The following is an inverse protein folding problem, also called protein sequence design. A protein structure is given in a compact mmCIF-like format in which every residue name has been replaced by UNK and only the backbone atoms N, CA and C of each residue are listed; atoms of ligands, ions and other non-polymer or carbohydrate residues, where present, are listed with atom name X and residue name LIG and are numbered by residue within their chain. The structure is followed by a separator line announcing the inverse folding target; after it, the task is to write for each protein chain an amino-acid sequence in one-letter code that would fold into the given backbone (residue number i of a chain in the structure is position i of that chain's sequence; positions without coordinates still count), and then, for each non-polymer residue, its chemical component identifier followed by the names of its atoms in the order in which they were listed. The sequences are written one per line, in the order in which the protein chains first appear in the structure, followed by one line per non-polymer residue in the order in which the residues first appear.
data_IF_075465288337
#
_entry.id   IF_075465288337
#
_cell.length_a   1.000
_cell.length_b   1.000
_cell.length_c   1.000
_cell.angle_alpha   90.00
_cell.angle_beta   90.00
_cell.angle_gamma   90.00
#
_symmetry.space_group_name_H-M   'P 1'
#
loop_
_entity.id
_entity.type
_entity.pdbx_description
1 polymer ?
#
# COMPACT_ATOMS: atom_id res chain seq x y z
N UNK A 1 9.78 37.39 -27.22
CA UNK A 1 10.20 35.62 -26.89
C UNK A 1 9.05 35.24 -26.55
N UNK A 2 8.47 34.58 -27.75
CA UNK A 2 8.29 33.62 -28.25
C UNK A 2 8.39 32.28 -27.93
N UNK A 3 7.83 31.70 -27.26
CA UNK A 3 8.43 30.31 -26.56
C UNK A 3 7.25 29.21 -27.49
N UNK A 4 8.36 28.64 -28.04
CA UNK A 4 7.65 27.55 -28.97
C UNK A 4 7.09 26.50 -28.49
N UNK A 5 5.97 26.51 -27.53
CA UNK A 5 5.13 25.03 -26.97
C UNK A 5 4.95 24.16 -28.19
N UNK A 6 5.82 23.62 -28.57
CA UNK A 6 4.91 22.54 -29.32
C UNK A 6 5.01 21.41 -28.22
N UNK A 7 4.19 20.42 -28.04
CA UNK A 7 3.50 19.42 -27.23
C UNK A 7 4.66 18.47 -27.88
N UNK A 8 5.87 17.74 -26.99
CA UNK A 8 6.27 16.70 -26.95
C UNK A 8 5.30 15.49 -27.33
N UNK A 9 5.27 15.24 -28.33
CA UNK A 9 4.27 13.94 -28.58
C UNK A 9 5.86 13.08 -28.46
N UNK A 10 5.08 12.18 -27.65
CA UNK A 10 6.08 10.66 -27.61
C UNK A 10 5.67 10.14 -28.91
N UNK A 11 6.85 10.07 -29.90
CA UNK A 11 7.49 8.94 -30.74
C UNK A 11 6.54 8.15 -31.14
N UNK A 12 5.30 7.85 -31.99
CA UNK A 12 4.86 6.75 -32.59
C UNK A 12 5.31 5.31 -32.85
N UNK A 13 5.70 4.55 -32.32
CA UNK A 13 6.38 3.19 -32.07
C UNK A 13 6.59 3.02 -33.44
N UNK A 14 7.71 2.76 -34.21
CA UNK A 14 7.84 1.96 -35.48
C UNK A 14 7.11 1.61 -35.59
N UNK A 15 5.70 0.84 -36.59
CA UNK A 15 5.46 -0.23 -37.19
C UNK A 15 3.95 -0.29 -36.51
N UNK A 16 3.47 0.65 -36.18
CA UNK A 16 1.85 0.56 -35.68
C UNK A 16 1.27 -0.51 -34.64
N UNK A 17 2.12 -1.30 -33.66
CA UNK A 17 2.14 -2.36 -32.83
C UNK A 17 2.04 -1.22 -31.66
N UNK A 18 1.27 -1.77 -31.07
CA UNK A 18 0.79 -1.69 -29.42
C UNK A 18 2.23 -1.85 -28.71
N UNK A 19 3.15 -1.16 -27.97
CA UNK A 19 3.77 -1.13 -27.19
C UNK A 19 3.42 -1.94 -26.09
N UNK A 20 4.34 -3.40 -25.93
CA UNK A 20 3.79 -3.97 -24.63
C UNK A 20 4.87 -4.20 -23.81
N UNK A 21 5.32 -2.73 -23.40
CA UNK A 21 6.60 -2.68 -22.64
C UNK A 21 5.97 -2.38 -21.43
N UNK A 22 5.37 -1.77 -21.06
CA UNK A 22 4.32 -2.01 -19.37
C UNK A 22 3.94 -3.32 -18.59
N UNK A 23 3.52 -3.93 -19.96
CA UNK A 23 3.01 -5.13 -19.21
C UNK A 23 4.12 -5.96 -18.97
N UNK A 24 5.22 -5.82 -19.67
CA UNK A 24 6.37 -6.70 -19.23
C UNK A 24 6.92 -6.04 -18.05
N UNK A 25 7.28 -4.73 -17.21
CA UNK A 25 7.69 -4.22 -16.81
C UNK A 25 7.07 -5.12 -15.48
N UNK A 26 5.53 -4.61 -15.40
CA UNK A 26 4.65 -5.34 -14.10
C UNK A 26 4.76 -6.62 -13.79
N UNK A 27 4.92 -7.53 -14.81
CA UNK A 27 5.64 -8.59 -14.78
C UNK A 27 6.66 -8.91 -14.19
N UNK A 28 8.08 -8.54 -14.67
CA UNK A 28 8.96 -8.45 -14.37
C UNK A 28 8.96 -7.77 -12.92
N UNK A 29 8.64 -6.85 -12.67
CA UNK A 29 7.89 -6.44 -11.35
C UNK A 29 7.22 -7.18 -10.18
N UNK A 30 6.53 -8.19 -10.83
CA UNK A 30 5.98 -9.53 -9.83
C UNK A 30 7.33 -10.55 -9.51
N UNK A 31 7.61 -10.57 -10.52
CA UNK A 31 8.75 -11.80 -10.77
C UNK A 31 9.59 -11.78 -9.41
N UNK A 32 10.59 -10.13 -9.38
CA UNK A 32 11.16 -9.74 -8.69
C UNK A 32 10.88 -9.30 -7.09
N UNK A 33 9.27 -9.11 -7.21
CA UNK A 33 8.97 -9.24 -5.54
C UNK A 33 8.78 -11.01 -5.17
N UNK A 34 8.15 -11.85 -6.26
CA UNK A 34 8.65 -13.38 -5.99
C UNK A 34 10.01 -13.78 -5.34
N UNK A 35 11.12 -12.89 -6.08
CA UNK A 35 12.62 -13.14 -6.54
C UNK A 35 13.23 -12.70 -5.01
N UNK A 36 12.86 -11.92 -4.86
CA UNK A 36 13.91 -10.49 -3.74
C UNK A 36 13.26 -11.46 -2.50
N UNK A 37 11.93 -11.79 -1.86
CA UNK A 37 11.23 -11.67 -0.86
C UNK A 37 11.91 -13.79 -0.42
N UNK A 38 12.23 -14.32 -1.91
CA UNK A 38 13.39 -15.64 -1.52
C UNK A 38 14.48 -14.99 -0.93
N UNK A 39 15.13 -14.40 -1.76
CA UNK A 39 16.26 -13.65 -1.44
C UNK A 39 16.63 -13.35 0.47
N UNK A 40 15.57 -12.27 0.79
CA UNK A 40 15.34 -12.01 1.87
C UNK A 40 15.20 -13.28 2.78
N UNK A 41 14.13 -14.29 2.51
CA UNK A 41 14.26 -15.82 3.39
C UNK A 41 15.26 -16.33 3.13
N UNK A 42 15.98 -16.87 2.29
CA UNK A 42 17.20 -17.35 2.09
C UNK A 42 18.35 -16.60 2.42
N UNK A 43 18.39 -15.58 3.06
CA UNK A 43 19.79 -14.80 3.82
C UNK A 43 19.03 -14.74 5.46
N UNK A 44 18.09 -14.96 5.41
CA UNK A 44 17.84 -14.98 6.74
C UNK A 44 18.38 -15.09 8.00
N UNK A 45 18.72 -16.82 7.60
CA UNK A 45 19.34 -17.48 8.82
C UNK A 45 20.68 -16.97 9.47
N UNK A 46 20.97 -15.63 8.37
CA UNK A 46 22.05 -14.98 8.52
C UNK A 46 22.39 -13.92 9.57
N UNK A 47 21.01 -13.55 9.90
CA UNK A 47 20.70 -12.13 10.96
C UNK A 47 20.48 -13.06 12.23
N UNK A 48 20.39 -14.31 12.48
CA UNK A 48 20.46 -14.93 13.92
C UNK A 48 21.97 -14.71 14.85
N UNK A 49 22.49 -13.91 14.53
CA UNK A 49 23.83 -13.35 14.88
C UNK A 49 23.45 -12.09 15.93
N UNK A 50 22.73 -11.39 15.43
CA UNK A 50 21.61 -10.42 15.87
C UNK A 50 20.49 -10.49 17.73
N UNK A 51 21.30 -10.53 18.12
CA UNK A 51 20.37 -10.31 19.81
C UNK A 51 19.20 -9.24 19.57
N UNK A 52 17.96 -9.87 19.44
CA UNK A 52 16.50 -9.12 19.55
C UNK A 52 16.21 -8.46 21.22
N UNK A 53 15.52 -7.57 21.29
CA UNK A 53 15.09 -7.04 22.21
C UNK A 53 14.48 -8.22 22.92
N UNK A 54 14.50 -8.14 24.17
CA UNK A 54 13.21 -8.76 25.01
C UNK A 54 11.68 -8.87 24.58
N UNK A 55 10.91 -9.79 24.21
CA UNK A 55 9.39 -9.56 24.31
C UNK A 55 8.80 -8.30 24.96
N UNK A 56 7.91 -7.25 24.53
CA UNK A 56 7.48 -6.74 25.83
C UNK A 56 5.82 -6.56 25.80
N UNK A 57 5.47 -7.90 24.95
CA UNK A 57 3.44 -8.34 24.54
C UNK A 57 3.10 -7.24 23.50
N UNK A 58 1.76 -7.02 23.50
CA UNK A 58 1.33 -7.06 21.67
C UNK A 58 1.69 -5.48 21.35
N UNK A 59 1.74 -4.89 22.12
CA UNK A 59 2.06 -3.24 21.74
C UNK A 59 4.00 -3.58 21.14
N UNK A 60 4.71 -4.28 21.29
CA UNK A 60 6.04 -3.76 21.46
C UNK A 60 6.20 -4.32 19.98
N UNK A 61 7.29 -3.97 19.60
CA UNK A 61 7.70 -3.96 18.12
C UNK A 61 9.11 -5.00 18.46
N UNK A 62 9.05 -6.32 18.14
CA UNK A 62 10.20 -7.14 18.43
C UNK A 62 11.34 -6.98 17.43
N UNK A 63 11.15 -7.03 16.63
CA UNK A 63 12.25 -6.76 15.49
C UNK A 63 12.96 -5.77 15.67
N UNK A 64 13.48 -5.27 17.10
CA UNK A 64 14.46 -4.59 17.24
C UNK A 64 15.59 -4.93 18.45
N UNK A 65 16.35 -4.34 18.11
CA UNK A 65 18.25 -4.75 19.04
C UNK A 65 17.88 -4.01 20.33
N UNK A 66 18.22 -4.51 21.37
CA UNK A 66 18.12 -4.58 22.61
C UNK A 66 19.02 -2.61 23.04
N UNK A 67 19.44 -2.46 21.91
CA UNK A 67 20.58 -1.09 22.39
C UNK A 67 20.77 -0.24 20.85
N UNK A 68 20.02 0.91 20.69
CA UNK A 68 20.61 1.52 18.98
C UNK A 68 21.96 1.71 18.81
N UNK A 69 22.48 1.50 18.16
CA UNK A 69 23.80 1.92 17.50
C UNK A 69 23.58 3.44 16.74
N UNK A 70 24.67 4.12 17.06
CA UNK A 70 24.71 5.78 16.40
C UNK A 70 25.02 5.41 14.87
N UNK A 71 25.96 4.88 14.40
CA UNK A 71 26.40 4.58 13.44
C UNK A 71 25.10 3.79 12.44
N UNK A 72 24.70 2.42 12.75
CA UNK A 72 23.45 2.04 12.27
C UNK A 72 22.19 3.17 11.86
N UNK A 73 22.06 3.96 13.45
CA UNK A 73 20.54 4.78 12.95
C UNK A 73 21.53 6.03 11.82
N UNK A 74 22.23 6.47 11.53
CA UNK A 74 22.93 7.42 10.65
C UNK A 74 22.85 6.81 9.60
N UNK A 75 23.11 5.26 9.52
CA UNK A 75 23.11 4.74 7.86
C UNK A 75 21.39 4.65 7.53
N UNK A 76 20.42 4.16 8.11
CA UNK A 76 19.69 4.00 7.94
C UNK A 76 18.75 5.04 7.82
N UNK A 77 19.03 6.22 8.42
CA UNK A 77 18.11 7.03 8.35
C UNK A 77 18.57 7.87 7.28
N UNK A 78 20.42 8.13 6.62
CA UNK A 78 20.37 8.67 5.69
C UNK A 78 20.46 8.18 3.98
N UNK A 79 20.01 6.64 4.44
CA UNK A 79 19.17 5.54 2.92
C UNK A 79 18.46 6.25 2.57
N UNK A 80 17.07 5.85 4.17
CA UNK A 80 15.58 6.26 3.90
C UNK A 80 15.26 7.86 3.55
N UNK A 81 16.47 8.78 3.94
CA UNK A 81 16.01 10.68 3.29
C UNK A 81 16.49 10.00 1.70
N UNK A 82 17.60 9.46 1.53
CA UNK A 82 18.04 9.75 -0.03
C UNK A 82 17.02 8.83 -0.79
N UNK A 83 16.77 8.10 -0.12
CA UNK A 83 15.51 7.14 -1.19
C UNK A 83 14.29 8.09 -1.53
N UNK A 84 13.76 8.81 -0.36
CA UNK A 84 12.96 9.65 -0.26
C UNK A 84 12.98 10.97 -1.62
N UNK A 85 13.94 11.40 -0.88
CA UNK A 85 14.11 12.60 -1.79
C UNK A 85 14.22 11.94 -3.49
N UNK A 86 14.96 10.94 -3.62
CA UNK A 86 15.45 10.65 -5.02
C UNK A 86 14.24 10.36 -5.96
N UNK A 87 13.68 9.40 -4.61
CA UNK A 87 12.18 9.45 -5.82
C UNK A 87 11.17 10.80 -5.62
N UNK A 88 11.25 11.75 -4.57
CA UNK A 88 9.73 13.00 -5.04
C UNK A 88 10.81 13.81 -6.11
N UNK A 89 12.35 13.85 -6.03
CA UNK A 89 12.97 14.46 -7.60
C UNK A 89 12.66 13.65 -8.47
N UNK A 90 12.41 12.52 -8.49
CA UNK A 90 11.87 12.02 -9.93
C UNK A 90 10.58 12.21 -10.28
N UNK A 91 9.84 11.97 -9.54
CA UNK A 91 8.29 12.59 -9.33
C UNK A 91 7.88 13.98 -10.08
N UNK A 92 8.42 14.67 -9.09
CA UNK A 92 8.55 16.18 -9.84
C UNK A 92 9.11 16.41 -10.74
N UNK A 93 10.20 15.60 -11.17
CA UNK A 93 10.80 15.92 -12.64
C UNK A 93 9.65 15.30 -13.83
N UNK A 94 9.13 14.28 -13.54
CA UNK A 94 8.76 13.88 -14.34
C UNK A 94 7.17 14.48 -14.80
N UNK A 95 6.34 15.13 -13.64
CA UNK A 95 5.29 16.24 -13.82
C UNK A 95 5.56 17.41 -14.18
N UNK A 96 6.73 18.10 -13.99
CA UNK A 96 7.13 18.66 -14.99
C UNK A 96 7.53 18.80 -16.20
N UNK A 97 8.57 17.83 -17.01
CA UNK A 97 8.99 17.33 -17.91
C UNK A 97 8.07 16.83 -19.35
N UNK A 98 7.58 15.42 -18.56
CA UNK A 98 7.01 14.53 -19.28
C UNK A 98 5.66 14.68 -19.25
N UNK A 99 4.72 15.00 -18.22
CA UNK A 99 3.30 14.87 -18.02
C UNK A 99 2.32 16.34 -18.29
N UNK A 100 1.96 16.18 -18.93
CA UNK A 100 0.85 17.47 -19.18
C UNK A 100 -0.63 16.75 -18.96
N UNK A 101 -1.57 17.62 -18.48
CA UNK A 101 -3.01 17.48 -18.46
C UNK A 101 -3.27 16.65 -19.31
N UNK A 102 -2.69 16.98 -20.34
CA UNK A 102 -3.41 15.83 -21.26
C UNK A 102 -2.89 14.74 -22.08
N UNK A 103 -2.04 14.43 -21.37
CA UNK A 103 -1.44 12.95 -21.42
C UNK A 103 -1.85 11.83 -21.09
N UNK A 104 -2.38 10.90 -22.09
CA UNK A 104 -3.18 9.87 -21.64
C UNK A 104 -2.41 9.10 -21.13
N UNK A 105 -2.52 7.60 -20.35
CA UNK A 105 -1.72 6.61 -20.31
C UNK A 105 -1.20 6.09 -21.19
N UNK A 106 -0.36 5.28 -21.83
CA UNK A 106 0.02 4.32 -22.80
C UNK A 106 0.55 3.12 -22.08
N UNK A 107 1.03 2.08 -23.24
CA UNK A 107 1.34 0.98 -23.03
C UNK A 107 2.91 0.65 -23.23
N UNK A 108 3.83 1.97 -23.63
CA UNK A 108 4.53 2.52 -23.72
C UNK A 108 5.41 2.68 -22.26
N UNK A 109 6.88 2.77 -22.65
CA UNK A 109 7.73 3.11 -21.19
C UNK A 109 8.30 4.51 -21.29
N UNK A 110 8.10 5.41 -20.16
CA UNK A 110 8.85 6.94 -20.33
C UNK A 110 10.19 6.70 -19.45
N UNK A 111 10.77 7.59 -19.70
CA UNK A 111 12.14 7.92 -18.90
C UNK A 111 11.77 7.95 -17.22
N UNK A 112 10.63 8.18 -16.90
CA UNK A 112 10.23 7.80 -15.78
C UNK A 112 10.25 6.49 -15.23
N UNK A 113 9.71 5.73 -15.93
CA UNK A 113 9.23 4.46 -15.86
C UNK A 113 11.21 3.88 -15.54
N UNK A 114 11.86 3.49 -16.27
CA UNK A 114 12.72 3.31 -16.43
C UNK A 114 13.73 4.02 -14.82
N UNK A 115 13.56 5.25 -14.42
CA UNK A 115 14.12 5.89 -13.23
C UNK A 115 13.76 4.82 -12.00
N UNK A 116 12.66 4.65 -12.26
CA UNK A 116 11.99 4.65 -11.09
C UNK A 116 12.51 2.76 -10.89
N UNK A 117 12.76 1.95 -11.85
CA UNK A 117 12.89 0.43 -12.09
C UNK A 117 14.69 0.38 -11.29
N UNK A 118 15.63 1.71 -11.94
CA UNK A 118 16.90 2.08 -11.25
C UNK A 118 16.61 2.09 -9.82
N UNK A 119 15.98 2.70 -9.78
CA UNK A 119 15.88 3.50 -7.94
C UNK A 119 15.12 2.26 -7.13
N UNK A 120 14.22 1.61 -7.27
CA UNK A 120 13.62 0.69 -6.99
C UNK A 120 14.57 -0.58 -6.80
N UNK A 121 15.06 -0.78 -7.69
CA UNK A 121 16.39 -2.21 -7.97
C UNK A 121 17.32 -1.75 -6.67
N UNK A 122 18.29 -0.52 -6.55
CA UNK A 122 18.97 0.02 -6.21
C UNK A 122 18.74 -0.17 -4.43
N UNK A 123 17.60 0.60 -4.49
CA UNK A 123 17.22 0.87 -2.41
C UNK A 123 16.74 -0.07 -2.00
N UNK A 124 15.92 -1.03 -2.77
CA UNK A 124 15.35 -2.87 -2.21
C UNK A 124 16.97 -3.57 -1.90
N UNK A 125 17.58 -3.35 -3.17
CA UNK A 125 18.91 -4.28 -2.92
C UNK A 125 20.05 -3.55 -1.52
N UNK A 126 19.87 -2.41 -1.35
CA UNK A 126 20.79 -1.71 -0.26
C UNK A 126 20.34 -1.46 1.13
N UNK A 127 18.74 -1.95 0.97
CA UNK A 127 18.21 -2.20 2.45
C UNK A 127 18.54 -3.95 2.43
N UNK A 128 18.07 -4.62 1.60
CA UNK A 128 18.71 -6.67 2.15
C UNK A 128 20.43 -5.99 3.11
N UNK A 129 21.38 -5.47 2.20
CA UNK A 129 22.49 -5.35 2.57
C UNK A 129 22.65 -4.96 3.67
N UNK A 130 22.23 -3.33 3.99
CA UNK A 130 22.34 -2.94 5.08
C UNK A 130 21.46 -3.87 6.52
N UNK A 131 20.52 -4.39 5.99
CA UNK A 131 20.10 -5.33 7.03
C UNK A 131 21.39 -6.41 7.26
N UNK A 132 21.93 -6.93 6.73
CA UNK A 132 22.66 -8.03 6.82
C UNK A 132 23.68 -7.47 7.72
N UNK A 133 24.11 -5.79 7.09
CA UNK A 133 25.41 -5.22 7.95
C UNK A 133 25.28 -5.07 9.51
N UNK A 134 23.75 -4.30 9.77
CA UNK A 134 23.73 -3.43 11.08
C UNK A 134 22.02 -4.49 11.99
N UNK A 135 21.20 -4.49 10.81
CA UNK A 135 20.23 -4.91 11.04
C UNK A 135 18.71 -4.16 11.57
N UNK A 136 19.46 -2.86 11.46
CA UNK A 136 18.39 -1.68 12.03
C UNK A 136 17.31 -1.14 11.17
N UNK A 137 16.47 -0.58 11.56
CA UNK A 137 15.29 0.29 10.89
C UNK A 137 14.82 1.53 11.59
N UNK A 138 14.17 2.09 10.99
CA UNK A 138 13.65 3.30 11.85
C UNK A 138 12.96 3.14 12.88
N UNK A 139 12.10 1.58 13.00
CA UNK A 139 12.00 1.34 14.31
C UNK A 139 12.16 0.84 15.10
N UNK A 140 13.26 1.19 15.29
CA UNK A 140 14.94 1.37 16.03
C UNK A 140 14.02 3.06 17.24
N UNK A 141 13.87 3.94 16.43
CA UNK A 141 14.35 5.37 16.67
C UNK A 141 12.88 6.10 16.94
N UNK A 142 11.75 5.86 16.04
CA UNK A 142 10.08 5.81 15.86
C UNK A 142 9.21 4.92 16.37
N UNK A 143 7.83 5.22 17.13
CA UNK A 143 6.96 4.64 17.34
C UNK A 143 6.53 3.81 16.58
N UNK A 144 5.71 2.43 16.53
CA UNK A 144 5.09 1.32 16.18
C UNK A 144 3.86 2.22 15.43
N UNK A 145 3.34 3.12 15.79
CA UNK A 145 1.79 3.55 15.01
C UNK A 145 2.55 4.36 14.22
N UNK A 146 3.44 4.67 13.77
CA UNK A 146 4.22 5.62 12.70
C UNK A 146 3.87 4.92 11.41
N UNK A 147 4.57 3.57 11.26
CA UNK A 147 4.57 2.77 10.47
C UNK A 147 2.77 2.56 10.03
N UNK A 148 2.30 2.23 11.09
CA UNK A 148 0.44 1.68 10.90
C UNK A 148 -0.11 3.12 9.77
N UNK A 149 0.18 4.25 10.55
CA UNK A 149 -0.37 5.38 10.39
C UNK A 149 -0.22 5.78 9.18
N UNK A 150 1.37 5.49 8.59
CA UNK A 150 1.82 5.46 6.70
C UNK A 150 0.57 4.52 5.49
N UNK A 151 0.52 3.38 6.26
CA UNK A 151 -0.28 2.68 5.02
C UNK A 151 -1.51 2.95 4.98
N UNK A 152 -2.11 3.97 6.55
CA UNK A 152 -3.52 4.24 6.51
C UNK A 152 -3.73 5.26 5.37
N UNK A 153 -3.02 6.17 5.92
CA UNK A 153 -3.20 7.37 4.86
C UNK A 153 -2.98 6.87 3.10
N UNK A 154 -1.96 6.12 2.94
CA UNK A 154 -2.30 5.09 1.68
C UNK A 154 -3.56 4.86 1.10
N UNK A 155 -4.34 3.56 2.00
CA UNK A 155 -5.51 3.55 2.11
C UNK A 155 -6.46 4.77 1.95
N UNK A 156 -6.62 5.40 2.67
CA UNK A 156 -7.37 6.58 3.02
C UNK A 156 -7.44 7.68 1.36
N UNK A 157 -6.41 8.03 0.82
CA UNK A 157 -6.14 8.99 -0.33
C UNK A 157 -6.67 7.83 -1.19
N UNK A 158 -6.60 6.78 -1.40
CA UNK A 158 -7.15 5.30 -2.95
C UNK A 158 -8.24 5.31 -2.42
N UNK A 159 -9.29 5.38 -1.15
CA UNK A 159 -10.40 5.57 -1.19
C UNK A 159 -11.38 6.74 -1.65
N UNK A 160 -10.68 8.02 -1.78
CA UNK A 160 -11.09 9.37 -1.98
C UNK A 160 -10.75 9.31 -3.79
N UNK A 161 -9.55 8.72 -3.96
CA UNK A 161 -9.36 8.70 -5.36
C UNK A 161 -10.26 7.80 -5.75
N UNK A 162 -10.38 6.70 -5.80
CA UNK A 162 -11.38 5.64 -6.49
C UNK A 162 -12.58 5.87 -6.22
N UNK A 163 -13.86 6.82 -5.34
CA UNK A 163 -14.75 7.20 -5.62
C UNK A 163 -15.38 7.25 -6.87
N UNK A 164 -14.46 8.19 -7.61
CA UNK A 164 -15.71 8.57 -9.01
C UNK A 164 -15.45 7.08 -9.94
N UNK A 165 -14.71 6.26 -9.62
CA UNK A 165 -14.70 5.06 -10.56
C UNK A 165 -15.49 3.73 -10.03
N UNK A 166 -15.46 3.71 -9.05
CA UNK A 166 -16.39 2.25 -8.05
C UNK A 166 -17.56 3.18 -7.04
N UNK A 167 -17.25 4.28 -6.55
CA UNK A 167 -17.88 4.43 -5.53
C UNK A 167 -17.63 3.86 -4.19
N UNK A 168 -18.09 4.59 -3.09
CA UNK A 168 -17.50 4.28 -1.51
C UNK A 168 -18.34 2.83 -1.06
N UNK A 169 -19.36 2.54 -1.33
CA UNK A 169 -20.00 2.02 -0.52
C UNK A 169 -21.16 1.24 -1.96
N UNK A 170 -21.37 -0.32 -1.67
CA UNK A 170 -21.93 -1.01 -2.33
C UNK A 170 -22.30 -0.38 -4.17
N UNK A 171 -21.04 0.23 -4.74
CA UNK A 171 -21.05 0.88 -5.93
C UNK A 171 -21.66 2.50 -5.96
N UNK A 172 -22.18 2.68 -4.73
CA UNK A 172 -22.40 4.45 -5.00
C UNK A 172 -21.03 4.96 -4.55
N UNK A 173 -21.71 6.31 -5.49
CA UNK A 173 -20.63 7.30 -5.48
C UNK A 173 -21.04 8.33 -4.22
N UNK A 174 -20.04 8.51 -3.09
CA UNK A 174 -20.44 9.56 -2.48
C UNK A 174 -20.48 10.68 -3.05
N UNK A 175 -20.96 11.54 -2.90
CA UNK A 175 -21.31 13.12 -2.93
C UNK A 175 -20.31 13.98 -2.23
N UNK A 176 -20.96 14.98 -2.07
CA UNK A 176 -20.12 15.73 -1.34
C UNK A 176 -19.52 15.64 0.07
N UNK A 177 -18.22 15.98 0.30
CA UNK A 177 -17.16 16.27 0.00
C UNK A 177 -16.15 15.58 -1.07
N UNK A 178 -17.00 14.33 -1.34
CA UNK A 178 -16.38 12.93 -2.51
C UNK A 178 -16.56 13.20 -4.06
N UNK A 179 -16.63 14.69 -4.68
CA UNK A 179 -16.69 15.05 -5.55
C UNK A 179 -15.66 14.93 -6.18
N UNK A 180 -15.78 14.34 -7.48
CA UNK A 180 -14.55 14.38 -9.01
C UNK A 180 -13.56 15.48 -9.06
N UNK A 181 -14.00 16.82 -8.55
CA UNK A 181 -12.92 17.90 -8.41
C UNK A 181 -12.29 17.73 -7.28
N UNK A 182 -12.39 16.63 -6.24
CA UNK A 182 -11.76 16.23 -4.60
C UNK A 182 -10.48 15.89 -5.09
N UNK A 183 -11.50 14.55 -5.72
CA UNK A 183 -10.37 13.15 -6.19
C UNK A 183 -9.86 13.67 -7.61
N UNK A 184 -9.79 15.01 -7.92
CA UNK A 184 -9.09 15.07 -9.27
C UNK A 184 -7.91 16.29 -8.52
N UNK A 185 -8.25 16.99 -7.40
CA UNK A 185 -6.58 17.34 -6.35
C UNK A 185 -6.38 16.27 -5.71
N UNK A 186 -6.89 15.39 -5.02
CA UNK A 186 -5.80 14.26 -4.67
C UNK A 186 -5.08 13.41 -5.79
N UNK A 187 -5.79 13.18 -6.56
CA UNK A 187 -4.58 12.59 -8.08
C UNK A 187 -3.51 13.29 -8.19
N UNK A 188 -3.73 14.56 -8.41
CA UNK A 188 -2.54 15.23 -8.84
C UNK A 188 -1.33 15.11 -7.90
N UNK A 189 -1.74 15.19 -6.58
CA UNK A 189 -0.43 15.15 -5.41
C UNK A 189 -0.08 13.33 -4.81
N UNK A 190 -1.10 12.51 -4.97
CA UNK A 190 -1.08 11.41 -4.27
C UNK A 190 -0.01 10.59 -4.44
N UNK A 191 0.82 10.88 -5.44
CA UNK A 191 2.27 10.33 -5.44
C UNK A 191 3.33 10.63 -4.51
N UNK A 192 3.35 12.05 -3.95
CA UNK A 192 4.41 12.25 -3.05
C UNK A 192 3.91 11.62 -1.64
N UNK A 193 2.36 11.93 -1.30
CA UNK A 193 2.54 10.88 0.59
C UNK A 193 2.27 9.78 0.26
N UNK A 194 1.74 8.93 -1.06
CA UNK A 194 1.72 7.69 -1.05
C UNK A 194 3.07 6.81 -1.33
N UNK A 195 4.01 8.02 -2.09
CA UNK A 195 5.70 7.21 -2.01
C UNK A 195 6.12 7.56 -0.94
N UNK A 196 5.89 8.63 0.13
CA UNK A 196 6.45 8.84 1.20
C UNK A 196 5.65 7.49 2.12
N UNK A 197 5.28 7.19 2.63
CA UNK A 197 4.21 6.35 3.40
C UNK A 197 4.98 4.90 2.65
N UNK A 198 5.36 4.24 1.42
CA UNK A 198 5.87 3.25 1.35
C UNK A 198 7.09 2.98 1.52
N UNK A 199 8.07 4.03 1.14
CA UNK A 199 9.41 4.58 1.31
C UNK A 199 9.49 4.28 3.08
N UNK A 200 8.84 4.89 3.41
CA UNK A 200 8.97 5.22 4.88
C UNK A 200 8.64 3.91 5.84
N UNK A 201 7.20 3.28 5.69
CA UNK A 201 7.24 1.67 6.15
C UNK A 201 8.74 0.66 5.56
N UNK A 202 8.85 0.59 4.30
CA UNK A 202 10.13 0.07 3.68
C UNK A 202 11.07 0.08 4.70
N UNK A 203 11.45 1.52 5.13
CA UNK A 203 12.75 1.53 5.90
C UNK A 203 12.28 1.27 7.54
N UNK A 204 11.25 1.30 7.63
CA UNK A 204 10.78 1.06 9.15
C UNK A 204 11.40 -0.29 9.16
N UNK A 205 11.45 -1.23 8.70
CA UNK A 205 11.47 -2.58 9.21
C UNK A 205 12.80 -2.99 8.87
N UNK A 206 13.37 -3.92 9.70
CA UNK A 206 14.41 -4.97 8.88
C UNK A 206 14.26 -5.54 7.84
N UNK A 207 15.30 -5.94 7.05
CA UNK A 207 14.74 -7.50 6.19
C UNK A 207 14.93 -8.50 6.75
N UNK A 208 14.18 -9.07 7.85
CA UNK A 208 13.59 -10.43 8.36
C UNK A 208 13.26 -11.31 7.96
N UNK A 209 13.38 -12.93 8.17
CA UNK A 209 12.97 -13.68 7.05
C UNK A 209 11.56 -14.21 8.19
N UNK A 210 11.32 -13.37 8.87
CA UNK A 210 9.86 -13.80 9.57
C UNK A 210 8.83 -13.76 8.67
N UNK A 211 7.76 -14.54 8.91
CA UNK A 211 6.55 -14.37 8.02
C UNK A 211 5.24 -13.20 7.72
N UNK A 212 5.52 -12.41 9.25
CA UNK A 212 4.88 -11.43 8.92
C UNK A 212 5.88 -9.86 8.02
N UNK A 213 7.09 -9.97 8.22
CA UNK A 213 8.08 -9.11 7.50
C UNK A 213 8.24 -9.75 5.98
N UNK A 214 8.19 -11.00 6.00
CA UNK A 214 8.21 -11.49 4.19
C UNK A 214 7.13 -11.26 3.32
N UNK A 215 5.90 -11.08 3.98
CA UNK A 215 4.77 -10.71 3.45
C UNK A 215 4.26 -9.35 3.13
N UNK A 216 4.72 -8.76 4.04
CA UNK A 216 5.28 -7.06 4.19
C UNK A 216 6.11 -7.07 2.90
N UNK A 217 7.20 -7.40 2.69
CA UNK A 217 8.26 -6.94 2.21
C UNK A 217 7.95 -7.20 0.78
N UNK A 218 7.17 -8.44 0.57
CA UNK A 218 6.40 -8.63 -0.96
C UNK A 218 5.66 -7.74 -1.07
N UNK A 219 4.75 -7.06 -0.65
CA UNK A 219 3.41 -6.54 -0.54
C UNK A 219 3.75 -5.24 -0.75
N UNK A 220 4.89 -4.71 -0.16
CA UNK A 220 6.01 -3.11 -0.49
C UNK A 220 6.80 -3.41 -2.25
N UNK A 221 7.11 -4.30 -2.37
CA UNK A 221 7.83 -4.44 -3.55
C UNK A 221 6.51 -4.36 -4.56
N UNK A 222 5.17 -4.61 -4.60
CA UNK A 222 4.24 -5.16 -5.32
C UNK A 222 3.93 -3.46 -5.69
N UNK A 223 3.84 -2.89 -4.11
CA UNK A 223 3.66 -1.55 -4.41
C UNK A 223 4.99 -0.60 -5.03
N UNK A 224 6.09 -1.03 -4.99
CA UNK A 224 7.39 -0.10 -5.91
C UNK A 224 6.81 -0.69 -7.42
N UNK A 225 6.33 -1.78 -7.86
CA UNK A 225 6.26 -2.03 -9.08
C UNK A 225 4.74 -0.92 -9.73
N UNK A 226 3.88 -0.61 -8.56
CA UNK A 226 2.90 -0.09 -9.25
C UNK A 226 3.01 1.15 -9.33
N UNK A 227 4.35 2.17 -8.57
CA UNK A 227 5.18 2.98 -8.89
C UNK A 227 6.00 3.14 -10.02
N UNK A 228 6.80 2.03 -10.56
CA UNK A 228 7.13 2.22 -11.42
C UNK A 228 6.83 1.89 -12.69
N UNK A 229 5.10 1.35 -12.69
CA UNK A 229 4.61 1.49 -13.62
C UNK A 229 3.54 2.65 -14.04
N UNK A 230 3.79 3.27 -13.00
CA UNK A 230 3.09 4.72 -13.08
C UNK A 230 3.01 5.51 -14.10
N UNK A 231 2.27 6.27 -14.54
CA UNK A 231 1.57 7.41 -15.80
C UNK A 231 1.22 5.96 -17.23
N UNK A 232 1.34 4.91 -16.87
CA UNK A 232 0.78 3.98 -18.05
C UNK A 232 -0.41 3.03 -17.88
N UNK A 233 -0.73 2.44 -18.82
CA UNK A 233 -2.27 1.90 -18.41
C UNK A 233 -2.22 0.95 -17.67
N UNK A 234 -1.30 0.12 -17.09
CA UNK A 234 -1.20 -0.78 -16.14
C UNK A 234 -1.65 -0.36 -15.06
N UNK A 235 -0.68 1.15 -14.46
CA UNK A 235 -1.09 1.61 -13.36
C UNK A 235 -2.83 1.55 -13.30
N UNK A 236 -3.35 2.61 -14.16
CA UNK A 236 -4.62 2.30 -13.93
C UNK A 236 -5.47 1.04 -14.34
N UNK A 237 -4.85 -0.36 -14.86
CA UNK A 237 -5.58 -1.27 -14.39
C UNK A 237 -6.76 -1.92 -13.41
N UNK A 238 -7.63 -1.77 -13.66
CA UNK A 238 -8.81 -1.91 -12.26
C UNK A 238 -8.44 -3.01 -11.48
N UNK A 239 -8.26 -4.17 -12.05
CA UNK A 239 -7.79 -5.90 -11.39
C UNK A 239 -6.28 -5.58 -11.01
N UNK A 240 -5.66 -4.44 -11.57
CA UNK A 240 -4.12 -4.37 -10.35
C UNK A 240 -4.09 -3.51 -9.31
N UNK A 241 -4.99 -2.46 -9.34
CA UNK A 241 -5.13 -1.68 -8.77
C UNK A 241 -6.03 -2.34 -7.10
N UNK A 242 -7.10 -3.44 -7.56
CA UNK A 242 -7.91 -3.79 -6.63
C UNK A 242 -6.82 -4.84 -5.94
N UNK A 243 -5.67 -5.91 -6.82
CA UNK A 243 -5.02 -6.51 -6.42
C UNK A 243 -4.22 -5.70 -5.54
N UNK A 244 -3.78 -4.73 -5.75
CA UNK A 244 -2.60 -4.54 -4.67
C UNK A 244 -3.40 -3.79 -3.08
N UNK A 245 -4.54 -3.24 -3.47
CA UNK A 245 -5.10 -2.72 -2.27
C UNK A 245 -5.66 -3.92 -1.39
N UNK A 246 -6.26 -4.88 -2.00
CA UNK A 246 -6.74 -6.17 -1.21
C UNK A 246 -5.37 -7.03 -0.41
N UNK A 247 -4.06 -6.54 -1.31
CA UNK A 247 -3.13 -7.70 -0.68
C UNK A 247 -3.03 -7.21 0.64
N UNK A 248 -3.16 -5.65 1.09
CA UNK A 248 -3.09 -5.15 2.61
C UNK A 248 -3.55 -6.08 3.52
N UNK A 249 -5.20 -6.33 3.08
CA UNK A 249 -5.75 -7.20 3.77
C UNK A 249 -5.18 -8.83 4.23
N UNK A 250 -4.42 -9.38 3.23
CA UNK A 250 -3.80 -10.21 3.29
C UNK A 250 -2.57 -10.66 3.96
N UNK A 251 -1.72 -9.24 4.22
CA UNK A 251 -0.76 -9.02 4.85
C UNK A 251 -1.04 -8.72 6.20
N UNK A 252 -2.38 -7.94 6.75
CA UNK A 252 -3.02 -7.60 7.71
C UNK A 252 -3.09 -9.02 8.91
N UNK A 253 -3.71 -10.09 7.39
CA UNK A 253 -4.08 -10.89 8.33
C UNK A 253 -3.23 -12.04 8.79
N UNK A 254 -1.80 -12.43 7.90
CA UNK A 254 -0.80 -12.77 8.69
C UNK A 254 -0.08 -12.76 9.59
N UNK A 255 -0.15 -10.80 9.85
CA UNK A 255 0.21 -10.51 11.03
C UNK A 255 -0.56 -10.66 12.33
N UNK A 256 -1.80 -10.33 12.11
CA UNK A 256 -2.86 -10.98 12.97
C UNK A 256 -2.47 -12.55 13.60
N UNK A 257 -2.38 -13.04 12.73
CA UNK A 257 -2.21 -14.76 12.96
C UNK A 257 -1.17 -15.23 13.63
N UNK A 258 0.18 -14.76 13.60
CA UNK A 258 1.53 -15.07 13.66
C UNK A 258 1.64 -13.98 15.50
N UNK A 259 1.14 -13.20 15.32
CA UNK A 259 1.35 -11.97 16.30
C UNK A 259 0.00 -13.03 17.43
N UNK A 260 -0.54 -13.91 17.17
CA UNK A 260 -1.75 -14.48 18.25
C UNK A 260 -0.91 -15.50 18.51
N UNK A 261 -0.25 -16.21 17.49
CA UNK A 261 0.45 -17.78 18.11
C UNK A 261 1.75 -17.31 18.44
N UNK A 262 2.83 -16.42 18.17
CA UNK A 262 3.67 -16.45 18.41
C UNK A 262 3.99 -15.72 20.09
N UNK A 263 3.22 -14.67 20.01
CA UNK A 263 3.29 -13.68 21.36
C UNK A 263 2.14 -14.10 22.31
N UNK A 264 0.86 -15.14 21.90
CA UNK A 264 0.04 -15.09 23.13
C UNK A 264 -0.82 -13.83 22.89
N UNK A 265 -0.96 -12.76 21.94
CA UNK A 265 -1.71 -11.26 22.23
C UNK A 265 -3.44 -11.92 21.71
N UNK A 266 -3.67 -10.54 22.02
CA UNK A 266 -5.01 -10.82 22.11
C UNK A 266 -5.39 -11.61 20.27
N UNK A 267 -6.44 -12.45 20.42
CA UNK A 267 -7.00 -13.09 18.82
C UNK A 267 -7.85 -12.31 18.15
N UNK A 268 -6.61 -11.46 17.63
CA UNK A 268 -7.29 -10.12 16.45
C UNK A 268 -7.13 -10.99 14.88
N UNK A 269 -7.37 -11.81 14.51
CA UNK A 269 -7.06 -12.26 13.65
C UNK A 269 -8.87 -12.18 12.84
N UNK A 270 -9.77 -12.34 13.47
CA UNK A 270 -11.03 -12.42 13.34
C UNK A 270 -11.36 -10.47 12.84
N UNK A 271 -10.85 -9.64 13.45
CA UNK A 271 -11.29 -8.66 13.43
C UNK A 271 -10.62 -8.06 12.17
N UNK A 272 -9.41 -8.44 11.85
CA UNK A 272 -8.67 -7.84 10.59
C UNK A 272 -9.27 -8.98 9.30
N UNK A 273 -9.54 -9.70 9.44
CA UNK A 273 -10.14 -10.67 8.25
C UNK A 273 -11.44 -9.93 7.94
N UNK A 274 -12.16 -9.84 9.17
CA UNK A 274 -13.45 -9.48 8.65
C UNK A 274 -14.23 -8.23 8.26
N UNK A 275 -13.19 -7.12 8.60
CA UNK A 275 -12.74 -6.29 8.44
C UNK A 275 -12.19 -5.46 7.21
N UNK A 276 -11.40 -6.05 6.52
CA UNK A 276 -10.94 -6.02 5.19
C UNK A 276 -11.49 -7.18 4.27
N UNK A 277 -12.35 -8.27 4.49
CA UNK A 277 -13.08 -8.76 3.92
C UNK A 277 -14.54 -8.15 3.46
N UNK A 278 -14.63 -7.24 4.49
CA UNK A 278 -15.67 -6.14 4.51
C UNK A 278 -15.46 -5.11 3.29
N UNK A 279 -14.46 -4.43 3.03
CA UNK A 279 -13.94 -4.08 2.49
C UNK A 279 -13.94 -4.01 0.86
N UNK A 280 -13.40 -5.66 0.27
CA UNK A 280 -13.63 -6.36 -0.54
C UNK A 280 -14.92 -6.27 -0.91
N UNK A 281 -15.90 -6.74 0.11
CA UNK A 281 -16.97 -7.18 -0.66
C UNK A 281 -18.14 -5.59 -0.74
N UNK A 282 -18.25 -4.85 0.25
CA UNK A 282 -19.01 -3.05 0.07
C UNK A 282 -17.78 -2.26 -0.65
N UNK A 283 -16.68 -2.68 -0.97
CA UNK A 283 -16.06 -1.48 -1.60
C UNK A 283 -15.37 -2.02 -3.23
N UNK A 284 -14.74 -2.72 -3.10
CA UNK A 284 -13.60 -2.96 -4.01
C UNK A 284 -14.52 -3.76 -5.31
N UNK A 285 -14.92 -5.26 -4.72
CA UNK A 285 -15.35 -5.74 -6.18
C UNK A 285 -16.81 -4.77 -6.96
N UNK A 286 -16.82 -3.95 -6.57
CA UNK A 286 -17.89 -2.93 -7.25
C UNK A 286 -16.94 -1.96 -8.26
N UNK A 287 -15.45 -2.15 -8.29
CA UNK A 287 -14.62 -1.57 -9.05
C UNK A 287 -14.79 -2.55 -10.71
N UNK A 288 -14.87 -3.74 -10.30
CA UNK A 288 -15.01 -5.00 -11.06
C UNK A 288 -16.51 -5.59 -11.94
N UNK A 289 -16.75 -5.77 -12.94
CA UNK A 289 -17.67 -6.32 -13.56
C UNK A 289 -18.23 -7.59 -13.88
N UNK A 290 -18.79 -8.04 -11.93
CA UNK A 290 -19.01 -8.92 -11.35
C UNK A 290 -20.61 -8.91 -11.34
N UNK A 291 -21.30 -9.61 -11.93
CA UNK A 291 -22.60 -10.03 -11.43
C UNK A 291 -22.56 -9.93 -10.45
N UNK A 292 -24.71 -9.43 -10.54
CA UNK A 292 -25.46 -9.37 -9.17
C UNK A 292 -25.36 -10.72 -8.61
N UNK A 293 -25.60 -11.58 -9.18
CA UNK A 293 -26.06 -12.48 -8.26
C UNK A 293 -24.57 -13.27 -8.08
N UNK A 294 -23.56 -12.92 -8.58
CA UNK A 294 -21.82 -13.57 -7.96
C UNK A 294 -21.86 -12.44 -6.77
N UNK A 295 -22.42 -11.65 -6.76
CA UNK A 295 -22.36 -10.04 -5.58
C UNK A 295 -23.16 -10.54 -4.24
N UNK A 296 -24.57 -11.34 -4.52
CA UNK A 296 -25.32 -11.46 -3.51
C UNK A 296 -24.50 -12.55 -3.09
N UNK A 297 -24.11 -13.66 -3.55
CA UNK A 297 -23.65 -14.86 -2.95
C UNK A 297 -22.32 -14.25 -2.09
N UNK A 298 -21.31 -13.53 -3.00
CA UNK A 298 -19.98 -13.61 -2.27
C UNK A 298 -20.58 -12.84 -0.41
N UNK A 299 -22.05 -11.79 -0.57
CA UNK A 299 -21.87 -10.97 0.50
C UNK A 299 -23.12 -12.06 1.49
N UNK A 300 -23.65 -12.93 1.04
CA UNK A 300 -24.16 -14.18 1.83
C UNK A 300 -23.09 -14.66 2.71
N UNK A 301 -21.98 -15.31 1.58
CA UNK A 301 -20.98 -15.95 2.18
C UNK A 301 -20.32 -15.04 3.45
N UNK A 302 -19.69 -13.99 3.31
CA UNK A 302 -19.42 -13.29 4.42
C UNK A 302 -20.34 -12.93 5.34
N UNK A 303 -21.57 -13.15 5.19
CA UNK A 303 -22.12 -12.86 6.42
C UNK A 303 -22.62 -14.41 7.36
N UNK A 304 -22.38 -15.10 6.53
CA UNK A 304 -22.50 -16.93 6.92
C UNK A 304 -21.09 -16.85 7.96
N UNK A 305 -19.81 -16.69 7.41
CA UNK A 305 -18.56 -16.49 7.94
C UNK A 305 -18.62 -15.46 9.20
N UNK A 306 -19.05 -14.41 9.31
CA UNK A 306 -19.16 -13.80 10.35
C UNK A 306 -20.16 -14.31 11.50
N UNK A 307 -20.75 -14.68 11.02
CA UNK A 307 -21.91 -15.69 11.77
C UNK A 307 -21.19 -16.76 12.25
N UNK A 308 -19.78 -18.02 11.20
CA UNK A 308 -19.66 -18.85 12.03
C UNK A 308 -18.35 -18.35 12.62
N UNK A 309 -18.08 -17.35 12.93
CA UNK A 309 -16.70 -16.61 14.15
C UNK A 309 -17.92 -16.62 15.86
N UNK A 310 -18.74 -16.43 15.17
CA UNK A 310 -19.65 -16.17 16.82
C UNK A 310 -20.78 -17.43 17.43
N UNK A 311 -20.41 -18.86 16.24
CA UNK A 311 -21.43 -19.45 17.24
C UNK A 311 -20.02 -20.17 17.37
N UNK A 312 -21.12 -20.85 18.96
CA UNK A 312 -20.01 -22.19 19.50
C UNK A 312 -19.30 -23.09 19.18
N UNK A 313 -18.38 -23.38 19.52
CA UNK A 313 -18.02 -24.64 19.52
C UNK A 313 -18.83 -25.82 19.45
N UNK A 314 -19.11 -26.90 18.81
CA UNK A 314 -18.40 -27.42 17.99
C UNK A 314 -18.82 -26.78 16.79
N UNK A 315 -19.15 -25.99 16.38
CA UNK A 315 -20.16 -25.64 15.01
C UNK A 315 -19.69 -24.72 14.72
N UNK A 316 -19.01 -23.57 15.07
CA UNK A 316 -18.15 -22.44 14.97
C UNK A 316 -16.82 -22.13 15.71
N UNK A 317 -16.51 -21.02 15.48
CA UNK A 317 -15.31 -20.72 16.00
C UNK A 317 -15.17 -20.47 17.54
N UNK A 318 -16.35 -19.83 18.21
CA UNK A 318 -16.26 -19.84 19.69
C UNK A 318 -16.21 -18.11 20.01
N UNK A 319 -15.60 -17.37 19.55
CA UNK A 319 -15.80 -15.66 19.71
C UNK A 319 -16.62 -15.41 20.51
N UNK A 320 -15.97 -14.62 21.67
CA UNK A 320 -16.73 -14.01 22.40
C UNK A 320 -17.83 -12.61 21.79
N UNK A 321 -19.03 -13.17 22.41
CA UNK A 321 -20.19 -12.12 21.64
C UNK A 321 -20.10 -10.56 22.08
N UNK A 322 -19.56 -10.75 22.83
CA UNK A 322 -19.35 -9.41 23.43
C UNK A 322 -17.78 -8.52 22.13
N UNK A 323 -17.62 -9.37 21.72
CA UNK A 323 -16.99 -8.67 20.58
C UNK A 323 -17.66 -8.26 18.96
N UNK A 324 -18.63 -9.23 19.07
CA UNK A 324 -19.58 -8.79 17.91
C UNK A 324 -20.03 -7.29 18.33
N UNK A 325 -21.06 -7.34 19.53
CA UNK A 325 -21.20 -6.31 20.55
C UNK A 325 -20.47 -4.85 20.01
N UNK A 326 -19.05 -5.18 20.08
CA UNK A 326 -18.72 -3.85 20.34
C UNK A 326 -18.28 -3.49 18.65
N UNK A 327 -18.83 -4.45 17.73
CA UNK A 327 -18.62 -3.87 15.64
C UNK A 327 -17.83 -4.04 15.90
N UNK A 328 -16.39 -5.20 15.93
CA UNK A 328 -15.25 -4.87 15.86
C UNK A 328 -14.59 -5.52 14.43
N UNK A 329 -15.92 -6.00 13.70
CA UNK A 329 -15.61 -6.24 12.15
C UNK A 329 -16.09 -4.80 11.25
N UNK A 330 -15.92 -3.87 12.33
CA UNK A 330 -16.62 -2.71 11.63
C UNK A 330 -15.45 -1.48 11.60
N UNK A 331 -14.21 -1.75 12.76
CA UNK A 331 -13.49 -0.83 13.08
C UNK A 331 -12.54 -0.42 12.19
N UNK A 332 -12.16 -1.27 11.18
CA UNK A 332 -11.21 -1.20 10.05
C UNK A 332 -12.20 -0.31 9.05
N UNK A 333 -13.32 -0.61 8.79
CA UNK A 333 -14.14 0.34 7.59
C UNK A 333 -14.50 1.70 8.01
N UNK A 334 -15.14 1.74 9.08
CA UNK A 334 -15.45 3.06 9.98
C UNK A 334 -14.40 4.02 10.13
N UNK A 335 -12.84 3.23 10.43
CA UNK A 335 -11.40 3.91 10.39
C UNK A 335 -11.34 4.66 9.13
N UNK A 336 -11.19 3.55 8.44
CA UNK A 336 -11.27 3.98 6.68
C UNK A 336 -11.67 5.40 5.99
N UNK A 337 -13.25 5.24 6.28
CA UNK A 337 -14.54 5.82 5.40
C UNK A 337 -14.06 7.26 6.84
N UNK A 338 -14.07 7.18 7.82
CA UNK A 338 -14.00 8.47 8.66
C UNK A 338 -12.67 9.22 7.78
N UNK A 339 -12.07 8.90 8.26
CA UNK A 339 -10.42 9.83 7.67
C UNK A 339 -10.31 9.46 6.31
N UNK A 340 -11.11 9.15 5.26
CA UNK A 340 -11.61 9.66 3.56
C UNK A 340 -12.49 10.42 3.68
N UNK A 341 -13.45 10.92 4.64
CA UNK A 341 -14.20 11.85 4.78
C UNK A 341 -13.73 13.27 5.26
N UNK A 342 -13.02 13.34 6.11
CA UNK A 342 -12.20 14.13 6.55
C UNK A 342 -11.07 14.70 5.67
N UNK A 343 -10.17 13.71 4.82
CA UNK A 343 -9.58 14.15 3.78
C UNK A 343 -10.31 14.53 2.56
N UNK A 344 -11.02 14.31 2.27
CA UNK A 344 -12.66 14.73 1.12
C UNK A 344 -13.11 16.15 1.61
N UNK A 345 -13.19 16.13 2.86
CA UNK A 345 -13.84 17.53 3.57
C UNK A 345 -12.42 18.26 3.47
N UNK A 346 -11.30 18.30 3.82
CA UNK A 346 -10.34 19.19 3.91
C UNK A 346 -9.97 19.63 2.50
N UNK A 347 -10.16 18.83 1.37
CA UNK A 347 -9.79 18.77 -0.22
C UNK A 347 -10.96 19.66 -0.87
N UNK A 348 -12.31 19.63 -0.35
CA UNK A 348 -13.29 20.36 -0.81
C UNK A 348 -13.28 21.93 -0.09
N UNK A 349 -12.77 21.80 1.10
CA UNK A 349 -13.02 23.56 1.90
C UNK A 349 -11.73 24.04 0.76
N UNK A 350 -11.02 23.74 1.52
CA UNK A 350 -9.23 24.33 0.34
C UNK A 350 -10.14 24.37 -1.63
N UNK A 351 -10.83 23.83 -2.01
CA UNK A 351 -11.22 24.12 -3.46
C UNK A 351 -12.64 25.18 -3.27
N UNK A 352 -13.18 24.88 -2.20
CA UNK A 352 -14.16 26.11 -2.16
C UNK A 352 -13.47 27.35 -2.06
N UNK A 353 -12.17 27.78 -0.77
CA UNK A 353 -12.08 28.94 -0.77
C UNK A 353 -11.05 29.73 -1.65
N UNK A 354 -10.22 28.56 -2.81
CA UNK A 354 -9.76 28.69 -3.68
C UNK A 354 -10.21 29.50 -4.97
N UNK A 355 -11.11 28.51 -4.90
CA UNK A 355 -11.73 29.00 -6.41
C UNK A 355 -13.24 29.39 -6.70
N UNK A 356 -13.90 29.79 -5.08
CA UNK A 356 -15.20 30.06 -5.16
C UNK A 356 -16.44 29.22 -5.91
N UNK A 357 -16.35 28.34 -5.23
CA UNK A 357 -17.42 26.86 -5.76
C UNK A 357 -17.70 26.55 -4.51
#
# INVERSE_FOLDING_TARGET
MTTNDQPIEAEPAPNGEKSRAAYFLWVGGIAFAFAFTFLIWLFGPLLDRFVLGPDQGPAWYYWQLPSPDAAAQLIVWSFYLAHQFVVWFTIYWAQKNLITQKTKPTTSLTKYNWAMVVISVFFVSLHLIQTQIWFDGLAQDVPIWTSQGSVIVMLVLILVIENPRRGMFLGKRAGKPFTARVSGLIRRIHMYPISWALVYTFWFHPMFYDPQLLTGFFYMILLFTQMMVAYTSVHIDKRWVITVEGFVGVHALVVAIFNTLDHGSTDMWAMFLSGFVFMWVFTYMYALNVRKEVRVLVTLVYFAFLAWIYIPAPFGYGRDISYLLRLEMLWIPIILYLLAAIVAGMGFVYLKARFQV
#
